data_IF_168976005645
#
_entry.id   IF_168976005645
#
_cell.length_a   1.000
_cell.length_b   1.000
_cell.length_c   1.000
_cell.angle_alpha   90.00
_cell.angle_beta   90.00
_cell.angle_gamma   90.00
#
_symmetry.space_group_name_H-M   'P 1'
#
loop_
_entity.id
_entity.type
_entity.pdbx_description
1 polymer ?
#
# COMPACT_ATOMS: atom_id res chain seq x y z
N UNK A 1 -5.03 -19.36 0.09
CA UNK A 1 -4.33 -19.25 -0.17
C UNK A 1 -3.36 -19.96 -1.17
N UNK A 2 -2.59 -19.58 -2.08
CA UNK A 2 -2.00 -19.65 -3.78
C UNK A 2 -0.94 -19.92 -3.64
N UNK A 3 -0.36 -20.85 -4.87
CA UNK A 3 0.69 -21.35 -5.10
C UNK A 3 1.70 -20.08 -5.26
N UNK A 4 3.33 -20.17 -5.09
CA UNK A 4 4.27 -19.08 -5.25
C UNK A 4 4.29 -19.17 -6.58
N UNK A 5 4.41 -17.60 -7.12
CA UNK A 5 3.84 -17.16 -8.35
C UNK A 5 3.04 -16.80 -9.28
N UNK A 6 1.88 -17.01 -8.39
CA UNK A 6 0.36 -17.63 -9.02
C UNK A 6 -0.14 -15.70 -9.12
N UNK A 7 0.58 -14.91 -8.76
CA UNK A 7 0.27 -13.58 -8.93
C UNK A 7 -0.24 -12.50 -8.36
N UNK A 8 -0.34 -13.30 -6.92
CA UNK A 8 -1.04 -12.55 -5.44
C UNK A 8 -0.37 -10.97 -5.12
N UNK A 9 0.93 -11.27 -5.49
CA UNK A 9 1.58 -9.59 -5.20
C UNK A 9 1.23 -8.99 -6.59
N UNK A 10 1.00 -9.07 -7.60
CA UNK A 10 1.13 -8.50 -8.94
C UNK A 10 -0.72 -7.86 -8.73
N UNK A 11 -1.66 -8.90 -7.90
CA UNK A 11 -2.94 -8.24 -7.46
C UNK A 11 -2.89 -7.27 -6.42
N UNK A 12 -2.71 -7.56 -5.55
CA UNK A 12 -2.38 -6.65 -4.47
C UNK A 12 -1.01 -4.87 -4.90
N UNK A 13 -0.73 -4.84 -6.01
CA UNK A 13 0.02 -4.21 -6.40
C UNK A 13 -0.78 -3.35 -7.63
N UNK A 14 -1.66 -4.10 -7.97
CA UNK A 14 -2.56 -3.42 -8.64
C UNK A 14 -4.03 -2.87 -7.66
N UNK A 15 -4.54 -3.24 -6.83
CA UNK A 15 -5.30 -2.58 -5.69
C UNK A 15 -5.03 -1.67 -5.26
N UNK A 16 -3.34 -1.42 -4.98
CA UNK A 16 -2.63 -0.19 -4.33
C UNK A 16 -2.60 0.73 -5.45
N UNK A 17 -2.55 0.82 -6.70
CA UNK A 17 -2.44 1.49 -7.56
C UNK A 17 -0.86 1.94 -7.85
N UNK A 18 0.11 1.09 -7.46
CA UNK A 18 1.34 1.24 -7.71
C UNK A 18 1.43 0.08 -9.27
N UNK A 19 0.83 -0.56 -10.02
CA UNK A 19 1.06 -1.15 -11.12
C UNK A 19 -0.34 -0.32 -11.77
N UNK A 20 -0.04 -0.22 -12.85
CA UNK A 20 -0.97 0.19 -13.94
C UNK A 20 -1.84 -1.06 -14.70
N UNK A 21 -3.53 -1.47 -14.94
CA UNK A 21 -3.36 -2.42 -15.25
C UNK A 21 -4.03 -2.57 -17.09
N UNK A 22 -3.19 -3.34 -17.99
CA UNK A 22 -3.10 -3.59 -19.21
C UNK A 22 -4.68 -3.34 -19.84
N UNK A 23 -5.27 -3.93 -18.68
CA UNK A 23 -6.80 -4.00 -19.53
C UNK A 23 -8.16 -4.45 -18.48
N UNK A 24 -9.07 -3.84 -18.79
CA UNK A 24 -10.35 -4.38 -17.35
C UNK A 24 -10.28 -3.21 -16.49
N UNK A 25 -11.31 -3.61 -15.19
CA UNK A 25 -11.38 -2.45 -14.65
C UNK A 25 -11.23 -2.56 -13.32
N UNK A 26 -11.12 -1.62 -12.56
CA UNK A 26 -10.77 -1.92 -10.95
C UNK A 26 -11.54 -0.73 -10.23
N UNK A 27 -12.44 -1.27 -9.09
CA UNK A 27 -13.08 -0.13 -8.75
C UNK A 27 -13.79 -0.45 -7.17
N UNK A 28 -14.05 0.24 -6.38
CA UNK A 28 -13.73 0.35 -5.03
C UNK A 28 -15.24 0.87 -4.54
N UNK A 29 -16.14 -0.19 -4.01
CA UNK A 29 -17.74 -0.15 -3.72
C UNK A 29 -17.83 0.60 -4.65
N UNK A 30 -17.92 -0.04 -6.46
CA UNK A 30 -18.46 0.41 -7.54
C UNK A 30 -18.02 2.35 -8.12
N UNK A 31 -16.89 2.38 -7.37
CA UNK A 31 -16.39 3.91 -7.49
C UNK A 31 -14.85 3.89 -8.25
N UNK A 32 -14.68 4.19 -9.52
CA UNK A 32 -13.14 3.98 -10.01
C UNK A 32 -11.96 4.87 -8.81
N UNK A 33 -10.73 4.14 -9.26
CA UNK A 33 -9.22 4.72 -8.22
C UNK A 33 -9.32 6.36 -8.14
N UNK A 34 -9.16 6.92 -6.87
CA UNK A 34 -9.23 8.34 -7.05
C UNK A 34 -8.10 8.19 -5.89
N UNK A 35 -7.31 9.59 -6.08
CA UNK A 35 -6.27 9.45 -5.26
C UNK A 35 -6.55 9.93 -4.16
N UNK A 36 -7.41 10.39 -3.32
CA UNK A 36 -8.47 10.14 -2.24
C UNK A 36 -8.58 9.35 -1.18
N UNK A 37 -8.62 7.91 -2.26
CA UNK A 37 -8.54 6.27 -1.76
C UNK A 37 -6.91 6.06 -1.12
N UNK A 38 -6.16 5.97 -2.03
CA UNK A 38 -4.33 6.23 -0.97
C UNK A 38 -4.58 6.77 -0.23
N UNK A 39 -5.11 7.95 0.39
CA UNK A 39 -5.07 7.81 1.76
C UNK A 39 -5.65 7.16 2.95
N UNK A 40 -6.82 6.62 2.58
CA UNK A 40 -7.50 5.39 3.28
C UNK A 40 -7.16 4.24 3.25
N UNK A 41 -5.78 3.38 2.15
CA UNK A 41 -5.52 2.06 2.23
C UNK A 41 -4.19 1.91 2.71
N UNK A 42 -3.92 1.00 3.65
CA UNK A 42 -2.67 0.88 3.68
C UNK A 42 -2.12 -0.01 3.11
N UNK A 43 -0.65 -0.13 2.87
CA UNK A 43 0.05 -1.66 2.03
C UNK A 43 1.41 -1.55 2.41
N UNK A 44 1.67 -3.20 3.40
CA UNK A 44 2.82 -3.53 3.87
C UNK A 44 3.13 -4.50 2.73
N UNK A 45 4.89 -4.31 2.88
CA UNK A 45 5.55 -4.97 2.16
C UNK A 45 5.61 -6.12 2.17
N UNK A 46 5.68 -7.16 1.27
CA UNK A 46 6.27 -8.60 1.34
C UNK A 46 7.83 -8.59 2.59
N UNK A 47 8.62 -7.34 2.04
CA UNK A 47 10.03 -7.04 2.42
C UNK A 47 9.73 -5.92 3.22
N UNK A 48 10.42 -6.43 4.57
CA UNK A 48 10.43 -5.22 5.63
C UNK A 48 11.66 -3.97 5.28
N UNK A 49 10.94 -2.84 5.48
CA UNK A 49 11.99 -1.89 4.45
C UNK A 49 11.69 -0.41 5.83
N UNK A 50 12.82 -0.99 7.05
CA UNK A 50 12.87 -0.45 8.29
C UNK A 50 14.34 0.12 8.22
N UNK A 51 14.49 1.62 8.86
CA UNK A 51 15.35 2.22 8.90
C UNK A 51 16.47 1.66 10.50
N UNK A 52 17.45 0.87 10.08
CA UNK A 52 18.47 -0.16 11.03
C UNK A 52 18.37 0.39 12.06
N UNK A 53 18.52 1.75 12.13
CA UNK A 53 19.36 3.01 13.16
C UNK A 53 18.04 3.63 14.59
N UNK A 54 16.11 3.45 13.87
CA UNK A 54 15.67 3.88 14.75
C UNK A 54 14.57 2.04 15.99
N UNK A 55 14.46 2.62 16.56
CA UNK A 55 13.55 1.78 17.66
C UNK A 55 12.01 1.75 16.92
N UNK A 56 11.39 0.45 17.67
CA UNK A 56 10.07 0.30 17.20
C UNK A 56 9.42 1.65 17.36
N UNK A 57 9.53 2.25 18.04
CA UNK A 57 8.68 3.43 18.52
C UNK A 57 9.04 4.49 17.58
N UNK A 58 9.83 4.97 17.37
CA UNK A 58 10.89 6.25 16.55
C UNK A 58 9.96 5.72 15.07
N UNK A 59 10.00 4.45 14.33
CA UNK A 59 9.50 4.00 13.31
C UNK A 59 7.96 4.36 13.04
N UNK A 60 7.56 4.19 14.31
CA UNK A 60 5.72 4.12 14.37
C UNK A 60 5.23 5.49 14.39
N UNK A 61 6.54 6.06 15.39
CA UNK A 61 6.01 7.75 14.99
C UNK A 61 6.46 8.36 13.87
N UNK A 62 7.58 7.72 13.12
CA UNK A 62 7.92 8.47 12.03
C UNK A 62 6.91 8.24 10.62
N UNK A 63 6.38 7.20 10.77
CA UNK A 63 5.39 6.57 9.98
C UNK A 63 3.98 7.26 10.08
N UNK A 64 3.73 7.79 11.53
CA UNK A 64 2.53 8.54 11.59
C UNK A 64 2.55 10.05 10.99
N UNK A 65 4.02 10.35 11.06
CA UNK A 65 3.90 12.15 11.28
C UNK A 65 3.98 11.92 9.51
N UNK A 66 4.06 10.80 8.40
CA UNK A 66 4.36 10.76 6.99
C UNK A 66 2.73 11.13 6.85
N UNK A 67 1.97 10.34 8.01
CA UNK A 67 0.31 10.30 7.26
C UNK A 67 -0.66 11.34 7.74
N UNK A 68 -0.37 11.71 9.14
CA UNK A 68 -0.72 12.96 9.89
C UNK A 68 -0.04 14.24 10.14
N UNK A 69 0.31 14.79 8.92
CA UNK A 69 1.05 15.92 8.82
C UNK A 69 0.42 16.94 10.36
N UNK A 70 1.09 17.07 11.18
CA UNK A 70 0.89 18.10 12.53
C UNK A 70 0.64 19.27 11.96
N UNK A 71 -0.63 19.92 12.63
CA UNK A 71 -1.06 21.13 12.52
C UNK A 71 -0.23 22.60 12.09
#
# INVERSE_FOLDING_TARGET
MGPSGGGKTTLLNLLSGRVKLNSGTITYNDQPYAKSLKRRIGYVMQDDLLFPHLTVKETLTYAALLVFPLP
#
